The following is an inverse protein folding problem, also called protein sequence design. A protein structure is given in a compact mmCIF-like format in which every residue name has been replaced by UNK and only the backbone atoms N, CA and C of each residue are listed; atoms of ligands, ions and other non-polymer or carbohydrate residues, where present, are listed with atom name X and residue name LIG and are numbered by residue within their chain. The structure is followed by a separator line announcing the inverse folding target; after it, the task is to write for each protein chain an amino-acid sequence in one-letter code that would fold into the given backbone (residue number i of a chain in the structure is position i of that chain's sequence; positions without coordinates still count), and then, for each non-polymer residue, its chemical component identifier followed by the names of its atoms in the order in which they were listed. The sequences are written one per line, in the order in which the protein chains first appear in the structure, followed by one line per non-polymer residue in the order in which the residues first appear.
data_IF_598797052124
#
_entry.id   IF_598797052124
#
_cell.length_a   1.000
_cell.length_b   1.000
_cell.length_c   1.000
_cell.angle_alpha   90.00
_cell.angle_beta   90.00
_cell.angle_gamma   90.00
#
_symmetry.space_group_name_H-M   'P 1'
#
loop_
_entity.id
_entity.type
_entity.pdbx_description
1 polymer ?
#
# COMPACT_ATOMS: atom_id res chain seq x y z
N UNK A 1 15.86 -18.37 11.30
CA UNK A 1 15.30 -18.06 12.55
C UNK A 1 14.35 -16.39 11.48
N UNK A 2 13.11 -16.66 11.12
CA UNK A 2 12.36 -16.06 9.98
C UNK A 2 11.89 -14.23 11.14
N UNK A 3 12.69 -13.35 11.18
CA UNK A 3 12.34 -12.05 11.07
C UNK A 3 10.45 -11.53 11.51
N UNK A 4 9.90 -10.90 12.24
CA UNK A 4 8.81 -10.75 12.55
C UNK A 4 8.43 -9.19 11.75
N UNK A 5 9.61 -8.87 11.08
CA UNK A 5 9.32 -7.73 10.11
C UNK A 5 8.73 -8.23 8.77
N UNK A 6 8.85 -9.30 8.29
CA UNK A 6 8.56 -10.07 6.99
C UNK A 6 6.77 -10.28 6.91
N UNK A 7 6.49 -10.66 8.09
CA UNK A 7 5.21 -10.69 8.11
C UNK A 7 4.31 -9.65 8.25
N UNK A 8 5.17 -8.01 8.66
CA UNK A 8 4.25 -6.68 8.64
C UNK A 8 3.80 -6.24 7.32
N UNK A 9 5.22 -6.33 6.55
CA UNK A 9 5.40 -5.80 5.01
C UNK A 9 3.88 -7.02 4.14
N UNK A 10 4.05 -7.92 4.68
CA UNK A 10 3.36 -8.93 3.67
C UNK A 10 1.84 -8.84 4.01
N UNK A 11 1.73 -8.58 5.38
CA UNK A 11 0.20 -8.19 5.86
C UNK A 11 -0.16 -6.89 5.51
N UNK A 12 0.44 -5.77 5.27
CA UNK A 12 0.26 -4.53 4.61
C UNK A 12 -0.06 -4.57 3.54
N UNK A 13 0.76 -5.34 2.39
CA UNK A 13 0.33 -5.24 0.95
C UNK A 13 -0.99 -6.33 0.50
N UNK A 14 -1.12 -7.43 1.55
CA UNK A 14 -2.42 -8.16 1.17
C UNK A 14 -3.49 -7.10 1.92
N UNK A 15 -3.68 -6.25 2.81
CA UNK A 15 -4.38 -5.43 3.27
C UNK A 15 -4.85 -4.34 2.08
N UNK A 16 -3.74 -3.77 1.88
CA UNK A 16 -4.15 -2.86 0.07
C UNK A 16 -4.74 -3.59 -0.83
N UNK A 17 -4.16 -4.65 -1.09
CA UNK A 17 -5.09 -5.16 -1.99
C UNK A 17 -6.48 -5.83 -1.88
N UNK A 18 -6.63 -5.92 -0.52
CA UNK A 18 -8.31 -5.84 0.21
C UNK A 18 -8.99 -4.90 0.06
N UNK A 19 -7.61 -3.75 0.42
CA UNK A 19 -8.49 -2.42 0.31
C UNK A 19 -9.18 -2.26 -1.48
N UNK A 20 -8.54 -2.41 -1.84
CA UNK A 20 -8.54 -2.18 -3.64
C UNK A 20 -9.52 -3.41 -3.97
N UNK A 21 -9.77 -4.55 -3.78
CA UNK A 21 -11.01 -5.00 -3.76
C UNK A 21 -12.13 -5.30 -3.72
N UNK A 22 -12.38 -4.33 -2.00
CA UNK A 22 -13.57 -3.70 -1.51
C UNK A 22 -13.92 -2.33 -2.37
N UNK A 23 -13.15 -1.14 -2.31
CA UNK A 23 -13.40 -0.08 -3.13
C UNK A 23 -13.27 -0.29 -4.84
N UNK A 24 -13.47 -1.63 -5.22
CA UNK A 24 -12.94 -1.96 -6.85
C UNK A 24 -11.71 -0.77 -6.96
N UNK A 25 -10.99 -1.15 -7.11
CA UNK A 25 -9.97 0.28 -7.22
C UNK A 25 -9.09 -0.41 -8.41
N UNK A 26 -9.20 -0.14 -9.41
CA UNK A 26 -8.29 -0.67 -10.70
C UNK A 26 -6.37 -0.84 -9.80
N UNK A 27 -5.17 -1.43 -9.59
CA UNK A 27 -4.01 -0.83 -9.66
C UNK A 27 -3.53 0.68 -10.45
N UNK A 28 -4.45 0.57 -11.60
CA UNK A 28 -3.67 2.11 -12.10
C UNK A 28 -4.52 3.28 -11.44
N UNK A 29 -5.87 3.33 -10.51
CA UNK A 29 -6.43 4.33 -9.74
C UNK A 29 -6.16 4.41 -8.85
N UNK A 30 -5.29 3.30 -8.27
CA UNK A 30 -4.55 3.69 -7.03
C UNK A 30 -3.12 3.93 -7.48
N UNK A 31 -2.50 3.53 -8.78
CA UNK A 31 -1.08 4.14 -8.65
C UNK A 31 -1.20 5.52 -9.42
N UNK A 32 -2.56 5.90 -9.75
CA UNK A 32 -2.16 7.97 -10.11
C UNK A 32 -3.17 8.26 -8.51
N UNK A 33 -3.95 7.77 -8.03
CA UNK A 33 -3.69 8.02 -6.33
C UNK A 33 -2.43 8.45 -5.48
N UNK A 34 -1.58 7.66 -5.63
CA UNK A 34 -0.34 7.41 -5.02
C UNK A 34 0.50 8.09 -6.02
N UNK A 35 0.82 8.52 -7.24
CA UNK A 35 1.82 9.84 -7.96
C UNK A 35 2.36 10.52 -7.66
N UNK A 36 1.83 11.51 -6.71
CA UNK A 36 2.00 12.29 -5.61
C UNK A 36 3.16 12.32 -5.08
N UNK A 37 3.75 10.56 -4.83
CA UNK A 37 4.34 9.83 -3.28
C UNK A 37 5.35 9.32 -4.76
N UNK A 38 5.80 9.53 -6.10
CA UNK A 38 6.21 8.62 -6.54
C UNK A 38 6.38 7.71 -6.75
N UNK A 39 4.90 6.64 -6.18
CA UNK A 39 4.93 5.17 -5.95
C UNK A 39 4.44 4.93 -7.68
N UNK A 40 5.05 4.03 -8.07
CA UNK A 40 4.36 3.55 -9.35
C UNK A 40 3.59 2.29 -9.26
N UNK A 41 3.32 2.07 -10.61
CA UNK A 41 2.22 0.62 -10.15
C UNK A 41 3.16 -0.49 -10.23
N UNK A 42 4.71 -0.91 -11.04
CA UNK A 42 5.00 -1.67 -10.24
C UNK A 42 5.68 -2.05 -8.92
N UNK A 43 5.96 -0.84 -7.82
CA UNK A 43 6.30 -0.80 -6.46
C UNK A 43 5.26 -1.69 -5.64
N UNK A 44 4.07 -1.87 -6.10
CA UNK A 44 3.02 -2.69 -5.63
C UNK A 44 3.07 -4.18 -5.75
N UNK A 45 3.70 -4.76 -6.86
CA UNK A 45 4.46 -6.03 -7.10
C UNK A 45 5.64 -6.48 -6.74
N UNK A 46 6.39 -5.22 -5.74
CA UNK A 46 7.14 -5.69 -4.86
C UNK A 46 7.54 -5.50 -3.46
N UNK A 47 6.63 -5.92 -3.10
CA UNK A 47 6.29 -6.15 -1.25
C UNK A 47 7.31 -4.90 -0.73
N UNK A 48 8.89 -5.82 -0.79
CA UNK A 48 9.37 -4.87 0.10
C UNK A 48 10.17 -3.84 -0.69
N UNK A 49 9.92 -3.26 -1.70
CA UNK A 49 10.20 -1.89 -2.38
C UNK A 49 9.14 -0.57 -1.71
N UNK A 50 7.64 -1.65 -1.42
CA UNK A 50 6.59 -1.01 -1.02
C UNK A 50 6.66 -0.67 0.20
N UNK A 51 7.32 -1.11 1.04
CA UNK A 51 7.39 -0.64 2.63
C UNK A 51 8.29 0.33 2.37
N UNK A 52 9.68 0.65 1.63
CA UNK A 52 10.08 1.83 1.97
C UNK A 52 9.36 3.50 1.28
N UNK A 53 8.70 2.88 0.40
CA UNK A 53 7.72 4.06 0.21
C UNK A 53 6.83 4.88 1.19
N UNK A 54 6.06 3.47 1.99
CA UNK A 54 5.05 3.76 3.15
C UNK A 54 5.27 4.32 4.28
N UNK A 55 5.44 6.02 3.90
CA UNK A 55 6.35 6.42 4.87
C UNK A 55 4.62 6.52 5.95
N UNK A 56 4.63 7.38 7.18
CA UNK A 56 3.40 7.58 8.07
C UNK A 56 2.26 8.44 7.36
N UNK A 57 2.85 10.06 6.56
CA UNK A 57 2.02 10.38 5.87
C UNK A 57 0.97 9.66 4.78
N UNK A 58 1.66 8.80 3.74
CA UNK A 58 1.17 7.69 3.16
C UNK A 58 0.26 7.03 3.87
N UNK A 59 0.64 6.28 4.77
CA UNK A 59 -0.69 5.68 5.61
C UNK A 59 -1.66 6.34 6.48
N UNK A 60 -0.89 7.94 6.43
CA UNK A 60 -2.53 8.39 7.47
C UNK A 60 -2.99 9.04 5.90
N UNK A 61 -2.97 9.31 4.49
CA UNK A 61 -3.84 9.70 4.01
C UNK A 61 -4.44 8.17 3.32
N UNK A 62 -3.67 7.03 2.66
CA UNK A 62 -4.46 5.87 2.92
C UNK A 62 -5.86 5.79 3.73
N UNK A 63 -5.35 6.11 4.90
CA UNK A 63 -6.23 5.46 5.85
C UNK A 63 -7.63 6.42 6.33
N UNK A 64 -7.41 7.73 5.52
CA UNK A 64 -8.01 8.90 5.22
C UNK A 64 -9.14 8.88 3.85
N UNK A 65 -8.60 8.14 2.51
CA UNK A 65 -9.38 7.94 1.89
C UNK A 65 -9.95 6.72 1.89
N UNK A 66 -9.73 5.41 2.80
CA UNK A 66 -10.20 4.23 2.88
C UNK A 66 -11.15 4.88 4.11
N UNK A 67 -11.71 5.76 4.31
CA UNK A 67 -11.86 5.80 5.64
C UNK A 67 -11.87 4.95 7.04
N UNK A 68 -10.63 4.90 7.26
CA UNK A 68 -9.94 3.14 8.45
C UNK A 68 -9.52 5.02 9.45
N UNK A 69 -10.39 4.18 10.37
CA UNK A 69 -10.28 4.92 12.05
C UNK A 69 -9.42 3.69 12.74
#
# INVERSE_FOLDING_TARGET
MFLPADNSVRRLHDRMEYLMQVHELSPVTMATLLAPWNIRPAVFREPDRLTDYLTGEILASLADWFSLS
#
